data_IF_871315438633
#
_entry.id   IF_871315438633
#
_cell.length_a   1.000
_cell.length_b   1.000
_cell.length_c   1.000
_cell.angle_alpha   90.00
_cell.angle_beta   90.00
_cell.angle_gamma   90.00
#
_symmetry.space_group_name_H-M   'P 1'
#
loop_
_entity.id
_entity.type
_entity.pdbx_description
1 polymer ?
#
# COMPACT_ATOMS: atom_id res chain seq x y z
N UNK A 1 -75.29 -8.41 -11.34
CA UNK A 1 -74.87 -8.90 -10.10
C UNK A 1 -73.13 -8.47 -10.51
N UNK A 2 -72.26 -7.75 -9.58
CA UNK A 2 -70.67 -7.43 -9.12
C UNK A 2 -70.13 -8.57 -9.18
N UNK A 3 -69.13 -8.98 -9.82
CA UNK A 3 -67.27 -8.79 -9.01
C UNK A 3 -66.47 -8.12 -10.13
N UNK A 4 -65.50 -7.19 -9.92
CA UNK A 4 -64.38 -6.59 -10.72
C UNK A 4 -63.49 -7.88 -9.37
N UNK A 5 -62.63 -8.32 -10.24
CA UNK A 5 -61.57 -9.33 -9.20
C UNK A 5 -60.02 -7.67 -9.32
N UNK A 6 -60.01 -7.23 -8.41
CA UNK A 6 -58.57 -6.17 -7.99
C UNK A 6 -57.93 -7.65 -7.55
N UNK A 7 -56.52 -7.44 -8.00
CA UNK A 7 -55.25 -7.84 -7.34
C UNK A 7 -54.08 -8.17 -8.08
N UNK A 8 -53.48 -6.98 -8.21
CA UNK A 8 -51.89 -6.87 -8.47
C UNK A 8 -51.93 -5.56 -7.43
N UNK A 9 -50.79 -6.93 -6.03
CA UNK A 9 -49.49 -5.72 -5.92
C UNK A 9 -48.43 -6.89 -5.96
N UNK A 10 -47.34 -7.13 -7.25
CA UNK A 10 -46.33 -7.93 -6.87
C UNK A 10 -45.25 -6.93 -6.90
N UNK A 11 -45.19 -5.96 -7.29
CA UNK A 11 -43.96 -5.08 -7.66
C UNK A 11 -43.95 -4.07 -6.13
N UNK A 12 -44.44 -4.06 -5.29
CA UNK A 12 -43.90 -3.24 -3.90
C UNK A 12 -43.23 -4.21 -2.85
N UNK A 13 -43.51 -4.86 -2.73
CA UNK A 13 -42.91 -6.27 -1.68
C UNK A 13 -41.30 -6.73 -2.46
N UNK A 14 -41.14 -6.43 -3.39
CA UNK A 14 -39.93 -6.58 -4.25
C UNK A 14 -38.69 -5.43 -3.94
N UNK A 15 -39.27 -3.91 -3.80
CA UNK A 15 -39.19 -3.06 -3.63
C UNK A 15 -38.27 -2.50 -2.24
N UNK A 16 -39.09 -3.54 -1.32
CA UNK A 16 -38.74 -3.16 0.26
C UNK A 16 -37.78 -3.99 0.49
N UNK A 17 -37.14 -4.54 0.04
CA UNK A 17 -35.94 -5.92 0.16
C UNK A 17 -34.63 -5.51 -0.78
N UNK A 18 -35.07 -4.72 -1.31
CA UNK A 18 -33.76 -4.17 -2.42
C UNK A 18 -33.30 -2.34 -1.47
N UNK A 19 -34.08 -1.85 -0.84
CA UNK A 19 -33.82 -0.67 0.01
C UNK A 19 -32.73 -1.59 1.43
N UNK A 20 -33.16 -2.75 1.95
CA UNK A 20 -33.03 -3.53 3.04
C UNK A 20 -31.15 -4.10 3.04
N UNK A 21 -31.09 -4.14 1.55
CA UNK A 21 -29.53 -4.09 0.95
C UNK A 21 -28.67 -2.69 0.04
N UNK A 22 -28.95 -2.18 0.31
CA UNK A 22 -28.40 -0.57 0.28
C UNK A 22 -27.20 -0.89 0.43
N UNK A 23 -26.28 -0.43 -0.07
CA UNK A 23 -24.50 -0.97 0.13
C UNK A 23 -24.13 0.39 0.73
N UNK A 24 -23.43 0.89 1.55
CA UNK A 24 -22.86 1.98 1.87
C UNK A 24 -22.03 2.50 1.66
N UNK A 25 -22.66 4.03 0.47
CA UNK A 25 -21.85 4.43 0.13
C UNK A 25 -21.20 5.87 0.96
N UNK A 26 -19.71 5.41 0.73
CA UNK A 26 -19.14 7.18 0.84
C UNK A 26 -18.93 8.46 0.85
N UNK A 27 -19.22 9.12 1.59
CA UNK A 27 -19.69 10.94 1.60
C UNK A 27 -18.28 11.14 0.39
N UNK A 28 -18.47 12.58 -0.43
CA UNK A 28 -17.37 13.10 -0.72
C UNK A 28 -16.07 13.33 -0.06
N UNK A 29 -16.50 13.42 0.95
CA UNK A 29 -14.93 13.81 2.11
C UNK A 29 -14.26 12.24 2.02
N UNK A 30 -14.77 10.89 2.43
CA UNK A 30 -14.21 9.91 2.64
C UNK A 30 -13.72 9.46 1.18
N UNK A 31 -14.14 10.07 -0.01
CA UNK A 31 -14.52 9.56 -1.14
C UNK A 31 -12.27 10.13 -1.45
N UNK A 32 -12.78 11.97 -0.97
CA UNK A 32 -11.57 12.09 -1.31
C UNK A 32 -10.56 11.86 -0.50
N UNK A 33 -10.21 11.64 0.43
CA UNK A 33 -9.16 11.14 1.76
C UNK A 33 -8.87 9.52 1.16
N UNK A 34 -10.02 8.34 0.93
CA UNK A 34 -9.39 7.38 0.08
C UNK A 34 -8.58 7.33 -1.46
N UNK A 35 -8.93 8.85 -1.81
CA UNK A 35 -8.38 8.96 -3.62
C UNK A 35 -6.59 9.68 -2.67
N UNK A 36 -6.45 10.52 -1.63
CA UNK A 36 -5.53 11.21 -0.97
C UNK A 36 -4.64 10.02 -1.12
N UNK A 37 -5.54 8.94 -0.12
CA UNK A 37 -4.32 7.24 0.51
C UNK A 37 -4.00 6.44 -0.59
N UNK A 38 -4.61 6.18 -1.81
CA UNK A 38 -4.01 5.54 -2.46
C UNK A 38 -3.56 6.56 -3.92
N UNK A 39 -2.83 7.70 -3.83
CA UNK A 39 -1.81 8.58 -4.42
C UNK A 39 -0.88 8.09 -3.84
N UNK A 40 -0.69 8.52 -2.42
CA UNK A 40 0.39 8.42 -1.26
C UNK A 40 1.06 7.13 -1.40
N UNK A 41 0.09 5.72 -1.84
CA UNK A 41 0.41 4.83 -1.97
C UNK A 41 1.13 4.25 -2.83
N UNK A 42 0.72 4.58 -3.94
CA UNK A 42 1.56 4.80 -5.39
C UNK A 42 2.82 5.04 -4.99
N UNK A 43 2.99 6.63 -4.46
CA UNK A 43 4.38 7.22 -4.12
C UNK A 43 4.92 6.27 -3.28
N UNK A 44 4.65 5.46 -2.16
CA UNK A 44 5.56 4.62 -1.60
C UNK A 44 6.05 3.45 -2.53
N UNK A 45 4.99 3.21 -3.15
CA UNK A 45 5.48 1.68 -4.38
C UNK A 45 7.25 2.24 -4.95
N UNK A 46 6.84 3.07 -5.10
CA UNK A 46 7.70 3.77 -6.46
C UNK A 46 9.10 4.09 -5.69
N UNK A 47 8.63 4.65 -4.23
CA UNK A 47 9.89 4.32 -2.90
C UNK A 47 10.88 3.26 -2.55
N UNK A 48 9.51 2.74 -2.56
CA UNK A 48 10.02 1.35 -1.85
C UNK A 48 11.01 0.08 -3.13
N UNK A 49 10.62 0.57 -4.65
CA UNK A 49 11.53 0.17 -5.53
C UNK A 49 12.61 1.02 -5.84
N UNK A 50 12.94 2.05 -5.59
CA UNK A 50 14.18 2.77 -5.65
C UNK A 50 14.49 2.21 -4.34
N UNK A 51 14.03 2.29 -3.62
CA UNK A 51 14.85 1.50 -2.25
C UNK A 51 15.85 0.55 -2.50
N UNK A 52 14.90 -0.66 -2.82
CA UNK A 52 14.89 -1.76 -3.52
C UNK A 52 16.49 -2.36 -4.38
N UNK A 53 16.65 -0.98 -5.26
CA UNK A 53 17.57 -1.15 -6.45
C UNK A 53 18.95 -0.30 -6.09
N UNK A 54 18.38 0.58 -5.61
CA UNK A 54 19.83 1.04 -4.56
C UNK A 54 20.53 -0.23 -3.67
N UNK A 55 19.51 -1.01 -2.93
CA UNK A 55 20.41 -2.26 -1.92
C UNK A 55 20.60 -2.96 -3.39
N UNK A 56 20.34 -3.58 -3.87
CA UNK A 56 20.79 -4.48 -5.11
C UNK A 56 21.89 -3.97 -5.57
N UNK A 57 22.24 -2.80 -6.01
CA UNK A 57 23.46 -2.46 -6.61
C UNK A 57 24.01 -1.94 -5.65
N UNK A 58 23.92 -2.14 -4.16
CA UNK A 58 24.72 -2.10 -2.91
C UNK A 58 25.70 -3.45 -2.81
N UNK A 59 24.96 -4.84 -2.85
CA UNK A 59 24.93 -6.22 -2.66
C UNK A 59 25.61 -6.87 -4.09
N UNK A 60 25.68 -6.07 -5.38
CA UNK A 60 26.11 -6.16 -6.05
C UNK A 60 27.75 -6.09 -5.86
N UNK A 61 27.99 -4.76 -5.70
CA UNK A 61 29.68 -4.61 -5.17
C UNK A 61 30.00 -4.94 -4.06
N UNK A 62 29.07 -5.61 -2.99
CA UNK A 62 29.69 -6.25 -2.20
C UNK A 62 30.26 -7.45 -2.79
N UNK A 63 29.69 -8.10 -3.30
CA UNK A 63 29.72 -9.20 -4.04
C UNK A 63 31.18 -9.79 -4.56
N UNK A 64 30.82 -8.35 -5.98
CA UNK A 64 32.16 -8.05 -6.39
C UNK A 64 33.54 -8.20 -5.65
N UNK A 65 33.25 -7.39 -4.58
CA UNK A 65 34.94 -7.01 -3.54
C UNK A 65 34.97 -8.73 -3.05
N UNK A 66 34.26 -9.13 -2.53
CA UNK A 66 34.68 -10.44 -1.94
C UNK A 66 35.06 -11.46 -3.28
N UNK A 67 34.55 -11.64 -4.43
CA UNK A 67 34.85 -12.22 -5.68
C UNK A 67 36.18 -11.85 -5.67
N UNK A 68 36.89 -10.76 -5.67
CA UNK A 68 37.82 -10.03 -5.93
C UNK A 68 39.07 -10.48 -4.94
N UNK A 69 38.52 -10.54 -3.52
CA UNK A 69 39.38 -10.68 -2.57
C UNK A 69 39.57 -12.56 -2.45
N UNK A 70 38.60 -13.41 -2.47
CA UNK A 70 38.91 -14.96 -2.86
C UNK A 70 40.54 -14.67 -4.11
N UNK A 71 40.07 -14.39 -5.28
CA UNK A 71 40.87 -14.94 -5.84
C UNK A 71 42.35 -14.16 -6.29
N UNK A 72 42.04 -13.03 -5.37
CA UNK A 72 43.37 -12.04 -5.55
C UNK A 72 44.24 -11.61 -4.61
N UNK A 73 43.36 -11.68 -3.14
CA UNK A 73 43.34 -11.04 -1.87
C UNK A 73 43.80 -9.64 -2.01
N UNK A 74 43.11 -9.21 -2.78
CA UNK A 74 43.21 -7.45 -2.89
C UNK A 74 42.01 -7.02 -2.03
N UNK A 75 41.72 -6.94 -1.35
CA UNK A 75 40.61 -5.72 -0.27
C UNK A 75 40.71 -4.97 -0.72
N UNK A 76 39.33 -4.42 -0.80
CA UNK A 76 38.80 -2.83 -0.90
C UNK A 76 39.61 -2.03 1.04
N UNK A 77 40.05 -0.85 0.54
CA UNK A 77 40.15 0.33 1.68
C UNK A 77 39.00 0.49 3.01
N UNK A 78 38.94 0.37 3.72
CA UNK A 78 38.28 0.59 4.72
C UNK A 78 37.50 1.53 4.85
N UNK A 79 37.72 2.42 4.25
CA UNK A 79 37.13 3.87 4.42
C UNK A 79 35.71 3.37 3.02
N UNK A 80 35.93 2.64 2.27
CA UNK A 80 35.23 2.23 1.14
C UNK A 80 34.32 0.98 1.38
N UNK A 81 34.75 0.34 2.34
CA UNK A 81 33.70 -0.51 3.11
C UNK A 81 32.81 0.05 4.16
N UNK A 82 32.99 0.96 4.67
CA UNK A 82 32.27 2.01 5.79
C UNK A 82 31.48 2.60 5.07
N UNK A 83 31.74 3.24 3.91
CA UNK A 83 30.93 3.95 2.75
C UNK A 83 29.47 2.99 2.40
N UNK A 84 29.70 1.72 2.19
CA UNK A 84 28.42 0.54 1.88
C UNK A 84 27.60 0.39 3.10
N UNK A 85 28.22 0.50 3.96
CA UNK A 85 27.82 0.09 5.44
C UNK A 85 26.67 1.13 5.99
N UNK A 86 27.23 2.29 5.64
CA UNK A 86 26.41 3.61 6.04
C UNK A 86 25.57 3.44 4.78
N UNK A 87 25.35 4.02 4.09
CA UNK A 87 24.73 3.38 3.04
C UNK A 87 23.48 2.59 2.95
N UNK A 88 23.87 1.09 3.43
CA UNK A 88 23.08 0.33 3.27
C UNK A 88 22.13 0.86 5.16
N UNK A 89 22.62 1.27 5.66
CA UNK A 89 21.98 1.34 7.13
C UNK A 89 20.90 2.67 6.64
N UNK A 90 20.79 3.65 6.23
CA UNK A 90 20.57 4.92 5.70
C UNK A 90 18.85 4.18 4.56
N UNK A 91 19.77 3.20 3.82
CA UNK A 91 18.30 2.23 3.30
C UNK A 91 17.46 1.56 4.20
N UNK A 92 17.72 1.10 5.45
CA UNK A 92 16.91 0.46 6.28
C UNK A 92 16.38 1.58 6.94
N UNK A 93 16.92 2.00 7.34
CA UNK A 93 16.01 3.21 7.90
C UNK A 93 15.03 4.36 6.62
N UNK A 94 15.30 4.21 6.06
CA UNK A 94 14.15 4.87 5.06
C UNK A 94 12.99 3.78 4.80
N UNK A 95 13.20 2.20 4.82
CA UNK A 95 12.56 1.63 4.82
C UNK A 95 11.33 1.62 6.29
N UNK A 96 11.92 1.24 7.02
CA UNK A 96 11.34 0.95 8.48
C UNK A 96 10.56 2.68 8.45
N UNK A 97 10.82 3.62 8.15
CA UNK A 97 10.19 4.81 7.38
C UNK A 97 8.90 4.74 6.94
N UNK A 98 8.85 3.84 5.83
CA UNK A 98 8.16 3.88 4.59
C UNK A 98 6.75 2.69 5.20
N UNK A 99 7.53 1.77 5.61
CA UNK A 99 6.62 0.62 6.51
C UNK A 99 5.57 1.47 7.57
N UNK A 100 6.38 2.30 8.61
CA UNK A 100 5.65 3.14 9.34
C UNK A 100 4.19 3.84 8.73
N UNK A 101 4.78 4.34 7.96
CA UNK A 101 3.89 5.55 6.97
C UNK A 101 2.47 4.47 6.30
N UNK A 102 2.99 3.01 5.87
CA UNK A 102 2.44 2.19 5.22
C UNK A 102 0.95 1.92 6.72
N UNK A 103 1.26 1.28 7.88
CA UNK A 103 0.74 1.37 9.05
C UNK A 103 -0.25 1.98 9.17
N UNK A 104 0.21 3.36 9.27
CA UNK A 104 -0.59 4.89 9.47
C UNK A 104 -1.94 4.92 8.33
N UNK A 105 -1.14 5.03 7.10
CA UNK A 105 -2.51 5.11 6.05
C UNK A 105 -3.74 3.69 5.78
N UNK A 106 -2.59 2.58 6.61
CA UNK A 106 -4.09 1.54 6.35
C UNK A 106 -4.72 1.05 7.87
N UNK A 107 -4.39 1.81 8.97
CA UNK A 107 -5.50 2.32 10.01
C UNK A 107 -6.12 3.20 9.74
N UNK A 108 -5.62 4.37 8.72
CA UNK A 108 -6.86 5.37 8.54
C UNK A 108 -8.09 4.96 7.50
N UNK A 109 -7.31 4.35 6.86
CA UNK A 109 -8.37 3.49 5.11
C UNK A 109 -9.13 2.65 6.11
N UNK A 110 -9.08 1.59 6.82
CA UNK A 110 -9.70 1.09 7.69
C UNK A 110 -10.38 2.03 9.01
N UNK A 111 -10.29 3.12 9.21
CA UNK A 111 -11.22 3.61 10.28
C UNK A 111 -12.01 4.43 9.18
N UNK A 112 -11.75 4.92 7.76
CA UNK A 112 -12.57 5.76 6.82
C UNK A 112 -13.91 4.66 6.59
N UNK A 113 -13.65 3.23 6.21
CA UNK A 113 -14.37 2.09 5.89
C UNK A 113 -15.21 1.90 6.93
N UNK A 114 -14.86 1.93 8.30
CA UNK A 114 -15.96 1.24 9.46
C UNK A 114 -17.01 2.85 9.54
N UNK A 115 -16.43 4.23 8.98
CA UNK A 115 -17.58 4.90 9.53
C UNK A 115 -18.60 5.15 7.88
N UNK A 116 -18.37 3.92 6.46
CA UNK A 116 -19.08 3.98 6.03
C UNK A 116 -20.25 3.51 6.35
N UNK A 117 -21.62 3.59 6.99
CA UNK A 117 -22.92 2.99 7.32
C UNK A 117 -23.92 3.14 6.30
#
# INVERSE_FOLDING_TARGET
MFRPNRTQPKHEADNEKVAENRIPVPDDHQLELLAELRERRTIRIDRQEEIRDQATTIMRVVCFIVARYAHGHQGPCRQFLWMLEFQMRVLIVEMITLLAEEEFDRQLEEETWDRVD
#
